data_IF_740582155198
#
_entry.id   IF_740582155198
#
_cell.length_a   1.000
_cell.length_b   1.000
_cell.length_c   1.000
_cell.angle_alpha   90.00
_cell.angle_beta   90.00
_cell.angle_gamma   90.00
#
_symmetry.space_group_name_H-M   'P 1'
#
loop_
_entity.id
_entity.type
_entity.pdbx_description
1 polymer ?
#
# COMPACT_ATOMS: atom_id res chain seq x y z
N UNK A 1 -33.12 -21.52 -15.15
CA UNK A 1 -32.29 -20.64 -14.88
C UNK A 1 -30.95 -20.33 -14.50
N UNK A 2 -30.19 -19.53 -15.85
CA UNK A 2 -28.93 -19.75 -16.12
C UNK A 2 -28.02 -18.39 -15.53
N UNK A 3 -27.02 -18.51 -15.22
CA UNK A 3 -25.83 -17.86 -14.37
C UNK A 3 -24.77 -17.98 -15.59
N UNK A 4 -24.52 -16.66 -16.04
CA UNK A 4 -23.48 -16.13 -16.97
C UNK A 4 -22.05 -16.57 -16.13
N UNK A 5 -21.19 -17.14 -16.83
CA UNK A 5 -20.00 -17.79 -16.61
C UNK A 5 -18.85 -16.34 -16.16
N UNK A 6 -19.12 -15.21 -17.20
CA UNK A 6 -18.26 -14.25 -17.23
C UNK A 6 -18.65 -12.95 -16.20
N UNK A 7 -20.04 -12.74 -15.92
CA UNK A 7 -20.15 -11.91 -14.83
C UNK A 7 -21.40 -12.00 -14.14
N UNK A 8 -21.41 -13.31 -13.74
CA UNK A 8 -22.47 -14.08 -12.35
C UNK A 8 -23.77 -13.62 -12.55
N UNK A 9 -24.06 -12.83 -13.88
CA UNK A 9 -25.59 -12.26 -13.50
C UNK A 9 -26.44 -13.82 -13.83
N UNK A 10 -27.62 -13.69 -13.31
CA UNK A 10 -28.87 -14.45 -13.57
C UNK A 10 -29.57 -13.85 -15.02
N UNK A 11 -30.07 -14.82 -15.53
CA UNK A 11 -30.53 -14.29 -17.11
C UNK A 11 -31.73 -15.36 -17.17
N UNK A 12 -32.57 -15.16 -18.35
CA UNK A 12 -33.90 -15.81 -18.24
C UNK A 12 -32.84 -17.06 -19.72
N UNK A 13 -33.60 -18.29 -19.89
CA UNK A 13 -32.48 -19.45 -20.40
C UNK A 13 -33.80 -19.16 -21.35
N UNK A 14 -32.82 -19.91 -22.52
CA UNK A 14 -33.21 -18.84 -24.45
C UNK A 14 -33.12 -17.67 -24.78
N UNK A 15 -32.15 -16.79 -23.87
CA UNK A 15 -32.07 -16.11 -24.49
C UNK A 15 -30.04 -15.85 -25.41
N UNK A 16 -29.95 -15.39 -26.59
CA UNK A 16 -28.87 -15.48 -27.13
C UNK A 16 -27.31 -15.10 -26.42
N UNK A 17 -27.08 -14.00 -25.73
CA UNK A 17 -26.48 -13.46 -24.91
C UNK A 17 -26.98 -12.82 -23.92
N UNK A 18 -25.82 -13.10 -22.70
CA UNK A 18 -26.43 -12.01 -20.99
C UNK A 18 -26.27 -10.74 -21.74
N UNK A 19 -27.87 -9.71 -21.35
CA UNK A 19 -27.35 -8.50 -21.19
C UNK A 19 -26.76 -7.52 -20.47
N UNK A 20 -25.92 -8.00 -19.50
CA UNK A 20 -25.27 -6.92 -18.64
C UNK A 20 -24.25 -6.99 -19.35
N UNK A 21 -23.22 -8.31 -19.90
CA UNK A 21 -21.61 -8.12 -20.26
C UNK A 21 -21.52 -8.31 -21.52
N UNK A 22 -22.81 -9.11 -22.80
CA UNK A 22 -22.81 -9.43 -23.60
C UNK A 22 -22.03 -10.45 -24.58
N UNK A 23 -21.92 -11.87 -23.81
CA UNK A 23 -20.92 -13.27 -23.21
C UNK A 23 -22.47 -13.59 -24.03
N UNK A 24 -21.93 -14.75 -24.66
CA UNK A 24 -22.74 -15.76 -25.35
C UNK A 24 -23.32 -16.50 -24.46
N UNK A 25 -24.31 -16.70 -24.22
CA UNK A 25 -25.33 -17.75 -23.36
C UNK A 25 -25.43 -19.06 -24.04
N UNK A 26 -25.25 -20.17 -23.04
CA UNK A 26 -24.60 -21.87 -22.94
C UNK A 26 -26.22 -22.20 -23.25
N UNK A 27 -26.35 -23.47 -23.92
CA UNK A 27 -27.20 -24.34 -24.09
C UNK A 27 -27.29 -24.82 -22.94
N UNK A 28 -28.43 -25.33 -22.81
CA UNK A 28 -28.41 -26.52 -21.31
C UNK A 28 -29.14 -27.81 -22.14
N UNK A 29 -28.59 -29.03 -21.92
CA UNK A 29 -29.16 -30.09 -22.49
C UNK A 29 -30.16 -31.03 -21.34
N UNK A 30 -31.28 -31.77 -21.78
CA UNK A 30 -32.08 -31.89 -20.97
C UNK A 30 -31.73 -33.57 -20.19
N UNK A 31 -32.58 -33.94 -19.01
CA UNK A 31 -31.52 -34.98 -18.30
C UNK A 31 -32.45 -36.27 -19.09
N UNK A 32 -31.87 -37.27 -18.61
CA UNK A 32 -31.99 -38.53 -19.24
C UNK A 32 -32.82 -39.20 -17.53
N UNK A 33 -34.13 -39.66 -17.64
CA UNK A 33 -34.22 -40.30 -15.96
C UNK A 33 -33.81 -42.45 -16.77
N UNK A 34 -33.57 -43.05 -15.64
CA UNK A 34 -32.92 -44.45 -15.53
C UNK A 34 -33.92 -45.01 -14.04
N UNK A 35 -33.96 -46.21 -14.34
CA UNK A 35 -35.15 -46.90 -13.69
C UNK A 35 -34.44 -47.30 -12.39
N UNK A 36 -35.28 -48.21 -11.25
CA UNK A 36 -34.93 -48.32 -10.00
C UNK A 36 -34.22 -49.35 -9.66
N UNK A 37 -32.98 -49.77 -8.89
CA UNK A 37 -31.87 -51.45 -9.07
C UNK A 37 -32.48 -52.26 -7.81
N UNK A 38 -32.32 -53.31 -8.11
CA UNK A 38 -32.96 -54.61 -7.31
C UNK A 38 -31.33 -55.06 -6.37
N UNK A 39 -31.60 -55.67 -4.83
CA UNK A 39 -30.91 -55.98 -4.47
C UNK A 39 -30.26 -56.56 -4.43
N UNK A 40 -28.38 -56.74 -3.88
CA UNK A 40 -27.39 -57.82 -3.84
C UNK A 40 -27.11 -58.15 -2.27
N UNK A 41 -27.06 -59.48 -2.17
CA UNK A 41 -26.66 -60.00 -1.05
C UNK A 41 -25.36 -59.73 -0.33
N UNK A 42 -25.47 -59.43 1.17
CA UNK A 42 -24.40 -58.87 2.04
C UNK A 42 -23.25 -59.90 2.41
N UNK A 43 -21.76 -59.50 1.92
CA UNK A 43 -20.62 -60.18 2.35
C UNK A 43 -19.51 -59.16 1.89
N UNK A 44 -18.40 -58.71 3.04
CA UNK A 44 -17.14 -58.66 3.10
C UNK A 44 -17.54 -56.29 3.03
N UNK A 45 -16.90 -56.32 3.81
CA UNK A 45 -17.32 -54.73 3.62
C UNK A 45 -15.65 -54.21 3.04
N UNK A 46 -15.69 -54.05 1.92
CA UNK A 46 -14.68 -53.56 0.73
C UNK A 46 -15.20 -51.66 1.53
N UNK A 47 -14.30 -51.17 1.65
CA UNK A 47 -13.56 -49.57 1.79
C UNK A 47 -14.53 -49.16 0.63
N UNK A 48 -15.64 -47.94 0.65
CA UNK A 48 -15.73 -47.46 -0.69
C UNK A 48 -15.06 -46.68 -1.42
N UNK A 49 -14.78 -46.73 -2.73
CA UNK A 49 -14.14 -46.13 -3.62
C UNK A 49 -14.25 -44.21 -2.88
N UNK A 50 -13.12 -43.64 -3.08
CA UNK A 50 -12.43 -42.53 -2.66
C UNK A 50 -13.45 -41.37 -3.95
N UNK A 51 -14.46 -40.87 -3.74
CA UNK A 51 -14.70 -40.22 -4.60
C UNK A 51 -13.24 -38.87 -4.89
N UNK A 52 -13.02 -38.03 -6.27
CA UNK A 52 -12.54 -37.57 -5.91
C UNK A 52 -12.86 -36.14 -5.50
N UNK A 53 -12.21 -35.75 -4.15
CA UNK A 53 -12.70 -34.59 -3.21
C UNK A 53 -12.51 -33.36 -3.93
N UNK A 54 -13.29 -32.51 -4.55
CA UNK A 54 -13.29 -31.02 -5.31
C UNK A 54 -11.80 -30.25 -4.19
N UNK A 55 -10.92 -29.87 -5.20
CA UNK A 55 -9.74 -29.44 -4.86
C UNK A 55 -10.28 -27.75 -4.30
N UNK A 56 -11.04 -27.87 -3.14
CA UNK A 56 -11.23 -27.20 -2.68
C UNK A 56 -9.66 -25.87 -2.49
N UNK A 57 -9.92 -24.71 -3.23
CA UNK A 57 -8.76 -23.45 -2.87
C UNK A 57 -8.83 -23.27 -1.54
N UNK A 58 -8.07 -23.11 -0.89
CA UNK A 58 -7.73 -23.22 0.69
C UNK A 58 -7.73 -21.64 1.32
N UNK A 59 -8.62 -21.31 2.13
CA UNK A 59 -9.51 -20.26 2.45
C UNK A 59 -7.90 -19.14 2.42
N UNK A 60 -8.07 -18.10 1.88
CA UNK A 60 -7.20 -17.17 2.07
C UNK A 60 -6.34 -17.07 3.56
N UNK A 61 -5.58 -16.99 3.59
CA UNK A 61 -4.17 -17.23 4.76
C UNK A 61 -4.38 -15.89 5.61
N UNK A 62 -4.96 -15.72 6.67
CA UNK A 62 -5.06 -14.76 7.44
C UNK A 62 -3.19 -13.71 7.06
N UNK A 63 -3.20 -12.74 6.40
CA UNK A 63 -2.20 -12.19 6.53
C UNK A 63 -0.98 -11.91 7.60
N UNK A 64 0.12 -12.34 8.00
CA UNK A 64 0.69 -11.74 9.53
C UNK A 64 0.17 -10.57 9.92
N UNK A 65 -0.11 -10.43 11.11
CA UNK A 65 -0.32 -9.37 11.85
C UNK A 65 0.63 -7.68 11.54
N UNK A 66 1.91 -8.69 11.29
CA UNK A 66 2.92 -7.46 10.71
C UNK A 66 2.93 -6.43 9.62
N UNK A 67 2.06 -7.41 8.75
CA UNK A 67 1.74 -6.71 7.54
C UNK A 67 0.82 -5.60 7.34
N UNK A 68 -0.39 -6.23 8.21
CA UNK A 68 -1.42 -5.10 8.22
C UNK A 68 -1.20 -4.04 9.41
N UNK A 69 -0.02 -3.97 10.41
CA UNK A 69 0.73 -2.54 11.12
C UNK A 69 1.18 -1.97 9.80
N UNK A 70 2.03 -2.81 9.11
CA UNK A 70 2.88 -2.15 8.20
C UNK A 70 2.15 -1.35 7.15
N UNK A 71 0.89 -2.15 6.51
CA UNK A 71 -0.21 -1.31 5.59
C UNK A 71 -1.03 0.17 6.37
N UNK A 72 -0.88 0.11 7.39
CA UNK A 72 -1.62 0.99 8.25
C UNK A 72 -0.57 2.46 8.23
N UNK A 73 0.46 1.99 8.40
CA UNK A 73 1.88 2.93 8.87
C UNK A 73 1.46 3.74 7.57
N UNK A 74 1.78 2.79 6.06
CA UNK A 74 1.41 3.51 5.11
C UNK A 74 1.06 4.91 4.53
N UNK A 75 -0.64 4.49 5.47
CA UNK A 75 -1.64 5.38 5.23
C UNK A 75 -1.38 6.93 6.23
N UNK A 76 -0.33 7.21 6.67
CA UNK A 76 -0.36 8.32 7.67
C UNK A 76 0.77 8.66 8.06
N UNK A 77 2.01 7.87 7.71
CA UNK A 77 2.97 8.23 7.95
C UNK A 77 3.67 9.30 6.82
N UNK A 78 4.07 10.13 7.44
CA UNK A 78 5.31 11.15 6.65
C UNK A 78 6.03 10.70 5.88
N UNK A 79 6.67 10.88 4.36
CA UNK A 79 7.66 9.90 4.01
C UNK A 79 8.94 10.74 4.02
N UNK A 80 10.36 10.13 4.06
CA UNK A 80 11.34 10.17 3.82
C UNK A 80 11.63 11.20 2.90
N UNK A 81 11.41 10.78 1.36
CA UNK A 81 11.38 11.35 0.50
C UNK A 81 11.00 12.61 0.75
N UNK A 82 9.80 12.98 1.05
CA UNK A 82 9.34 14.04 0.82
C UNK A 82 10.11 15.33 1.81
N UNK A 83 10.35 14.80 2.80
CA UNK A 83 11.75 15.08 4.14
C UNK A 83 13.02 16.00 3.29
N UNK A 84 13.40 14.78 2.58
CA UNK A 84 15.22 14.98 1.46
C UNK A 84 15.10 16.12 0.40
N UNK A 85 13.74 15.98 -0.43
CA UNK A 85 13.29 16.96 -1.46
C UNK A 85 13.60 18.41 -0.75
N UNK A 86 12.43 18.10 0.22
CA UNK A 86 12.29 19.51 1.33
C UNK A 86 13.60 20.12 1.93
N UNK A 87 14.44 18.97 2.27
CA UNK A 87 15.65 19.50 2.93
C UNK A 87 16.85 20.22 1.78
N UNK A 88 16.46 19.74 0.12
CA UNK A 88 17.24 20.30 -0.54
C UNK A 88 16.90 21.08 -1.62
N UNK A 89 15.58 21.66 -1.36
CA UNK A 89 15.25 22.97 -1.87
C UNK A 89 15.08 24.11 -0.69
N UNK A 90 14.52 23.80 0.21
CA UNK A 90 14.46 24.78 1.18
C UNK A 90 14.85 24.92 2.35
N UNK A 91 16.38 23.70 2.32
CA UNK A 91 17.13 23.69 4.01
C UNK A 91 16.41 23.85 4.71
N UNK A 92 17.10 24.63 6.29
CA UNK A 92 16.49 24.13 7.39
C UNK A 92 14.97 24.16 7.59
N UNK A 93 13.99 25.19 6.29
CA UNK A 93 12.42 25.03 6.31
C UNK A 93 11.98 24.10 6.19
N UNK A 94 13.11 22.72 6.23
CA UNK A 94 12.14 21.05 5.97
C UNK A 94 11.95 20.52 7.60
N UNK A 95 12.39 21.61 7.66
CA UNK A 95 12.28 21.67 9.99
C UNK A 95 10.52 21.84 10.35
N UNK A 96 10.04 22.45 9.27
CA UNK A 96 8.09 22.66 9.13
C UNK A 96 7.66 21.03 9.38
N UNK A 97 8.54 20.43 8.40
CA UNK A 97 7.31 19.09 8.24
C UNK A 97 7.78 18.65 9.29
N UNK A 98 8.58 18.28 9.72
CA UNK A 98 8.87 17.51 11.55
C UNK A 98 8.60 18.42 12.30
N UNK A 99 8.21 19.67 12.44
CA UNK A 99 8.02 20.73 13.34
C UNK A 99 7.71 19.84 14.90
N UNK A 100 7.00 19.13 15.36
CA UNK A 100 6.59 18.36 16.67
C UNK A 100 7.91 18.03 17.42
N UNK A 101 9.03 18.06 16.41
CA UNK A 101 10.40 17.37 17.07
C UNK A 101 11.56 18.34 16.94
N UNK A 102 11.65 18.51 15.36
CA UNK A 102 12.90 19.57 15.41
C UNK A 102 12.54 21.13 15.68
N UNK A 103 11.11 21.72 16.46
CA UNK A 103 11.17 23.03 16.25
C UNK A 103 12.06 23.95 17.41
N UNK A 104 12.68 23.42 17.99
CA UNK A 104 14.12 23.69 18.50
C UNK A 104 15.36 24.41 17.99
N UNK A 105 15.44 23.45 16.88
CA UNK A 105 16.44 23.04 15.84
C UNK A 105 15.96 24.24 14.88
N UNK A 106 15.01 24.35 14.45
CA UNK A 106 13.93 25.38 14.05
C UNK A 106 14.53 26.91 13.88
N UNK A 107 13.71 27.37 15.32
CA UNK A 107 13.99 28.41 16.23
C UNK A 107 15.58 28.81 16.21
N UNK A 108 16.26 27.89 17.04
CA UNK A 108 17.74 28.27 16.79
C UNK A 108 18.57 28.71 15.56
N UNK A 109 18.32 28.00 14.49
CA UNK A 109 18.89 28.35 12.94
C UNK A 109 18.09 29.14 12.35
N UNK A 110 17.00 30.08 12.59
CA UNK A 110 16.27 31.19 12.36
C UNK A 110 16.72 31.82 12.49
N UNK A 111 17.06 32.18 14.17
CA UNK A 111 17.60 33.37 15.34
C UNK A 111 19.07 33.51 14.53
N UNK A 112 19.50 32.44 14.54
CA UNK A 112 21.11 32.31 14.33
C UNK A 112 21.59 32.73 12.66
N UNK A 113 20.07 32.25 11.68
CA UNK A 113 20.86 32.80 10.57
C UNK A 113 20.35 34.26 10.18
N UNK A 114 19.22 34.94 10.96
CA UNK A 114 19.20 36.68 11.06
C UNK A 114 19.79 37.42 11.65
N UNK A 115 20.76 36.89 13.14
CA UNK A 115 21.72 37.32 13.76
C UNK A 115 22.84 37.33 12.38
N UNK A 116 23.23 36.32 11.62
CA UNK A 116 24.49 36.08 11.23
C UNK A 116 24.08 37.12 9.67
N UNK A 117 22.88 37.04 9.42
CA UNK A 117 22.79 38.01 7.96
C UNK A 117 22.72 39.63 8.48
N UNK A 118 22.16 39.80 9.42
CA UNK A 118 22.57 41.82 10.10
C UNK A 118 23.88 41.81 10.25
N UNK A 119 24.73 40.95 10.45
CA UNK A 119 26.08 41.38 10.90
C UNK A 119 26.78 40.97 9.33
N UNK A 120 26.61 40.61 8.13
CA UNK A 120 27.08 40.62 7.02
C UNK A 120 27.00 41.61 6.74
N UNK A 121 25.16 42.20 7.04
CA UNK A 121 24.84 43.35 5.93
C UNK A 121 25.73 44.70 6.43
N UNK A 122 26.50 44.49 7.80
CA UNK A 122 26.75 45.97 8.35
C UNK A 122 28.53 45.72 8.14
N UNK A 123 29.21 44.70 8.02
CA UNK A 123 30.31 44.27 8.18
C UNK A 123 30.95 44.25 6.81
N UNK A 124 29.96 44.04 5.70
CA UNK A 124 30.47 44.08 4.15
C UNK A 124 31.24 42.84 3.39
N UNK A 125 31.41 42.04 4.90
CA UNK A 125 32.31 41.13 4.13
C UNK A 125 31.45 40.02 3.14
N UNK A 126 30.64 40.19 2.68
CA UNK A 126 29.98 39.10 1.50
C UNK A 126 30.68 38.03 1.13
N UNK A 127 32.20 38.04 0.68
CA UNK A 127 32.85 36.50 0.49
C UNK A 127 32.61 35.75 1.09
N UNK A 128 32.74 36.01 2.48
CA UNK A 128 32.25 34.32 3.39
C UNK A 128 31.46 33.67 3.21
N UNK A 129 30.20 34.53 2.96
CA UNK A 129 28.96 34.19 2.72
C UNK A 129 28.82 32.78 1.56
N UNK A 130 29.71 33.13 0.86
CA UNK A 130 30.05 31.56 -0.24
C UNK A 130 30.62 30.51 0.70
N UNK A 131 30.98 30.29 1.33
CA UNK A 131 31.56 29.21 2.50
C UNK A 131 30.58 28.34 3.06
N UNK A 132 30.03 29.63 3.91
CA UNK A 132 29.29 29.83 5.48
C UNK A 132 28.06 28.81 4.77
N UNK A 133 27.56 29.47 4.13
CA UNK A 133 25.94 29.62 3.61
C UNK A 133 25.47 28.13 2.86
N UNK A 134 26.44 27.33 2.21
CA UNK A 134 25.91 25.90 1.49
C UNK A 134 26.40 24.97 2.67
N UNK A 135 27.26 25.22 3.88
CA UNK A 135 27.29 24.53 4.77
C UNK A 135 26.03 24.55 5.93
N UNK A 136 25.44 25.77 5.81
CA UNK A 136 24.47 25.76 6.88
C UNK A 136 22.91 25.53 5.80
N UNK A 137 22.91 25.39 5.01
CA UNK A 137 22.23 24.65 4.13
C UNK A 137 22.01 23.42 3.68
N UNK A 138 23.02 22.61 3.57
CA UNK A 138 23.46 21.35 3.30
C UNK A 138 23.15 20.53 4.78
N UNK A 139 23.27 21.10 5.81
CA UNK A 139 23.51 20.79 6.96
C UNK A 139 22.03 19.23 7.40
N UNK A 140 20.98 20.61 7.24
CA UNK A 140 19.52 19.59 7.37
C UNK A 140 19.37 18.57 6.28
N UNK A 141 19.80 18.80 4.90
CA UNK A 141 19.87 17.46 3.98
C UNK A 141 20.84 16.58 4.31
N UNK A 142 21.87 16.52 4.88
CA UNK A 142 22.24 15.65 5.35
C UNK A 142 21.92 14.80 6.47
N UNK A 143 21.54 15.84 7.59
CA UNK A 143 20.83 15.42 9.14
C UNK A 143 19.39 14.48 8.53
N UNK A 144 18.62 14.76 7.40
CA UNK A 144 17.65 13.94 6.83
C UNK A 144 17.83 12.97 5.84
N UNK A 145 19.05 12.99 5.11
CA UNK A 145 19.57 11.31 5.30
C UNK A 145 20.11 10.16 6.19
N UNK A 146 20.60 10.94 7.02
CA UNK A 146 20.95 10.13 8.16
C UNK A 146 20.26 9.46 9.14
N UNK A 147 18.66 10.10 8.63
CA UNK A 147 17.37 9.31 9.42
C UNK A 147 17.09 8.06 8.75
N UNK A 148 16.59 7.05 9.68
CA UNK A 148 15.80 6.21 8.52
C UNK A 148 14.44 6.71 8.45
N UNK A 149 13.46 5.94 7.46
CA UNK A 149 12.18 6.07 7.42
C UNK A 149 11.64 5.88 8.09
N UNK A 150 11.94 4.65 9.09
CA UNK A 150 11.05 4.27 10.55
C UNK A 150 11.07 5.60 11.56
N UNK A 151 11.88 6.63 10.98
CA UNK A 151 12.18 7.86 11.90
C UNK A 151 10.82 8.76 11.77
N UNK A 152 10.53 8.73 10.23
CA UNK A 152 9.31 9.50 9.57
C UNK A 152 8.25 8.83 9.97
N UNK A 153 8.16 7.51 10.11
CA UNK A 153 6.89 6.96 10.00
C UNK A 153 6.20 7.12 11.63
N UNK A 154 6.57 8.14 12.78
CA UNK A 154 6.24 8.51 14.01
C UNK A 154 5.42 9.88 13.53
N UNK A 155 5.62 10.11 12.07
CA UNK A 155 4.77 11.68 12.10
C UNK A 155 3.95 11.86 11.78
#
# INVERSE_FOLDING_TARGET
>A
MAFCSNCGTQYQDGTRFCPRCGAAAQPMAPPVYAPPPQQAPYGGYAPPPQAPYPNYAPPPQPMPYNNMMQAQQRYGSKSKSTAIILAFFFGYWSWLYTFKRDRAKFFICLLLSILVSALYVTSGMYYISYFVWPVFWLWPFINSIMRGSQWYAQY
#
